data_IF_212023612331
#
_entry.id   IF_212023612331
#
_cell.length_a   1.000
_cell.length_b   1.000
_cell.length_c   1.000
_cell.angle_alpha   90.00
_cell.angle_beta   90.00
_cell.angle_gamma   90.00
#
_symmetry.space_group_name_H-M   'P 1'
#
loop_
_entity.id
_entity.type
_entity.pdbx_description
1 polymer ?
#
# COMPACT_ATOMS: atom_id res chain seq x y z
N UNK A 1 -12.73 -28.13 6.24
CA UNK A 1 -12.82 -26.71 5.82
C UNK A 1 -13.31 -26.14 6.88
N UNK A 2 -14.00 -26.43 8.34
CA UNK A 2 -14.61 -25.65 9.18
C UNK A 2 -13.38 -24.83 9.89
N UNK A 3 -12.37 -25.66 10.37
CA UNK A 3 -11.12 -24.60 11.27
C UNK A 3 -10.53 -23.51 10.23
N UNK A 4 -10.45 -23.60 9.15
CA UNK A 4 -9.55 -22.17 8.13
C UNK A 4 -11.07 -21.20 8.51
N UNK A 5 -12.20 -21.49 8.43
CA UNK A 5 -13.30 -20.68 8.55
C UNK A 5 -13.20 -19.92 9.78
N UNK A 6 -13.12 -21.02 10.92
CA UNK A 6 -12.98 -20.02 11.77
C UNK A 6 -11.91 -19.13 12.31
N UNK A 7 -11.25 -19.84 11.99
CA UNK A 7 -9.86 -18.85 12.08
C UNK A 7 -9.65 -17.73 11.41
N UNK A 8 -10.00 -17.44 10.17
CA UNK A 8 -10.73 -16.34 8.86
C UNK A 8 -11.49 -15.61 10.12
N UNK A 9 -12.64 -15.99 10.83
CA UNK A 9 -13.55 -14.87 11.37
C UNK A 9 -13.07 -14.80 12.66
N UNK A 10 -11.58 -15.49 13.48
CA UNK A 10 -11.32 -15.01 14.66
C UNK A 10 -10.26 -13.77 13.84
N UNK A 11 -9.63 -13.69 12.85
CA UNK A 11 -8.83 -12.45 12.40
C UNK A 11 -9.71 -11.34 12.22
N UNK A 12 -11.03 -11.41 11.67
CA UNK A 12 -11.53 -10.51 11.30
C UNK A 12 -12.00 -10.01 12.87
N UNK A 13 -12.69 -10.85 13.76
CA UNK A 13 -12.91 -10.12 15.08
C UNK A 13 -12.10 -9.77 16.03
N UNK A 14 -10.38 -9.64 15.54
CA UNK A 14 -9.30 -9.16 15.84
C UNK A 14 -9.16 -7.70 15.07
N UNK A 15 -9.49 -7.51 14.21
CA UNK A 15 -9.25 -6.46 13.50
C UNK A 15 -10.42 -5.91 13.36
N UNK A 16 -11.66 -6.00 13.87
CA UNK A 16 -12.85 -5.55 14.26
C UNK A 16 -12.92 -4.94 15.88
N UNK A 17 -11.93 -5.63 16.96
CA UNK A 17 -11.79 -5.15 17.78
C UNK A 17 -10.75 -4.11 17.80
N UNK A 18 -9.86 -3.98 16.80
CA UNK A 18 -8.73 -3.03 17.14
C UNK A 18 -9.25 -1.86 15.81
N UNK A 19 -10.09 -1.89 15.30
CA UNK A 19 -10.93 -0.85 14.84
C UNK A 19 -11.79 -0.15 15.62
N UNK A 20 -12.50 -0.55 16.46
CA UNK A 20 -13.60 -0.45 17.63
C UNK A 20 -12.20 0.45 18.28
N UNK A 21 -11.57 -0.10 19.14
CA UNK A 21 -10.19 0.79 19.85
C UNK A 21 -9.96 1.96 18.82
N UNK A 22 -9.23 1.88 18.10
CA UNK A 22 -9.32 2.92 16.90
C UNK A 22 -10.31 4.53 16.59
N UNK A 23 -11.28 4.01 16.91
CA UNK A 23 -12.89 5.06 17.61
C UNK A 23 -12.99 5.38 18.46
N UNK A 24 -12.26 4.24 19.64
CA UNK A 24 -12.21 4.83 21.11
C UNK A 24 -11.16 5.91 21.98
N UNK A 25 -9.89 5.31 20.67
CA UNK A 25 -8.61 6.12 21.16
C UNK A 25 -9.07 7.45 20.73
N UNK A 26 -8.37 8.65 21.46
CA UNK A 26 -8.28 9.58 20.97
C UNK A 26 -8.31 10.91 22.70
N UNK A 27 -7.76 11.84 21.95
CA UNK A 27 -7.80 12.81 23.44
C UNK A 27 -9.20 13.51 23.69
N UNK A 28 -9.69 13.54 22.82
CA UNK A 28 -11.48 14.68 23.19
C UNK A 28 -11.86 13.49 23.68
N UNK A 29 -12.59 13.42 24.60
CA UNK A 29 -14.22 12.44 25.32
C UNK A 29 -15.11 12.46 24.33
N UNK A 30 -15.37 11.64 23.11
CA UNK A 30 -16.55 11.46 23.07
C UNK A 30 -18.23 11.60 23.36
N UNK A 31 -17.70 10.49 24.65
CA UNK A 31 -19.06 10.06 25.47
C UNK A 31 -19.93 11.29 25.96
N UNK A 32 -18.74 12.51 26.53
CA UNK A 32 -19.63 12.94 27.46
C UNK A 32 -18.70 14.58 26.90
N UNK A 33 -18.13 14.63 25.82
CA UNK A 33 -18.04 16.43 25.27
C UNK A 33 -19.56 16.81 24.53
N UNK A 34 -19.61 17.83 24.46
CA UNK A 34 -21.00 18.50 23.53
C UNK A 34 -20.84 18.38 22.30
N UNK A 35 -19.25 18.27 21.55
CA UNK A 35 -19.07 17.71 20.53
C UNK A 35 -19.05 17.10 20.20
N UNK A 36 -18.80 15.96 20.85
CA UNK A 36 -18.17 14.30 20.73
C UNK A 36 -18.95 13.58 19.42
N UNK A 37 -20.24 13.87 19.29
CA UNK A 37 -20.82 12.78 17.78
C UNK A 37 -20.06 13.81 16.92
N UNK A 38 -19.70 15.05 16.90
CA UNK A 38 -19.22 15.80 15.53
C UNK A 38 -17.88 15.19 15.19
N UNK A 39 -17.14 15.21 16.25
CA UNK A 39 -16.00 15.02 16.83
C UNK A 39 -15.46 13.27 16.09
N UNK A 40 -16.70 12.45 16.48
CA UNK A 40 -16.63 11.14 16.10
C UNK A 40 -16.87 11.12 14.27
N UNK A 41 -17.94 12.06 13.89
CA UNK A 41 -18.50 11.29 12.38
C UNK A 41 -17.09 12.75 11.62
N UNK A 42 -16.59 13.52 12.18
CA UNK A 42 -15.90 14.30 11.05
C UNK A 42 -14.66 13.98 11.13
N UNK A 43 -13.54 13.15 11.96
CA UNK A 43 -12.22 12.60 12.58
C UNK A 43 -12.40 10.91 12.51
N UNK A 44 -12.83 10.85 13.56
CA UNK A 44 -12.34 9.01 13.63
C UNK A 44 -13.08 7.95 13.29
N UNK A 45 -14.63 8.63 12.99
CA UNK A 45 -14.75 7.28 11.49
C UNK A 45 -14.34 7.02 10.28
N UNK A 46 -13.50 8.71 9.78
CA UNK A 46 -13.18 8.82 8.51
C UNK A 46 -11.84 8.26 8.74
N UNK A 47 -10.93 8.62 9.92
CA UNK A 47 -9.46 7.86 10.21
C UNK A 47 -9.94 6.39 9.73
N UNK A 48 -10.87 5.70 10.96
CA UNK A 48 -10.50 4.22 10.76
C UNK A 48 -11.49 3.44 9.59
N UNK A 49 -11.85 4.43 8.65
CA UNK A 49 -12.41 4.02 7.28
C UNK A 49 -10.80 3.84 6.41
N UNK A 50 -10.28 5.45 6.27
CA UNK A 50 -9.10 5.05 5.45
C UNK A 50 -7.84 4.21 5.92
N UNK A 51 -7.95 3.46 7.12
CA UNK A 51 -6.99 2.38 7.85
C UNK A 51 -8.02 1.50 7.03
N UNK A 52 -8.96 0.94 6.92
CA UNK A 52 -9.42 -0.16 6.24
C UNK A 52 -9.10 -0.02 5.04
N UNK A 53 -9.38 0.47 4.10
CA UNK A 53 -9.51 1.21 2.78
C UNK A 53 -7.86 1.17 2.38
N UNK A 54 -6.99 1.63 2.87
CA UNK A 54 -5.17 2.27 2.86
C UNK A 54 -4.66 0.57 3.25
N UNK A 55 -4.86 -0.23 3.97
CA UNK A 55 -4.29 -1.54 5.03
C UNK A 55 -4.68 -2.59 3.75
N UNK A 56 -6.24 -2.47 3.11
CA UNK A 56 -6.23 -3.87 2.81
C UNK A 56 -5.75 -3.53 0.90
N UNK A 57 -6.33 -2.21 0.55
CA UNK A 57 -5.45 -1.81 -0.73
C UNK A 57 -3.77 -2.05 -0.68
N UNK A 58 -3.00 -1.43 -0.20
CA UNK A 58 -1.60 -1.66 0.07
C UNK A 58 -0.82 -3.13 0.04
N UNK A 59 -1.70 -3.90 1.22
CA UNK A 59 -2.00 -5.67 0.73
C UNK A 59 -1.76 -5.90 -0.65
N UNK A 60 -2.77 -5.81 -0.78
CA UNK A 60 -3.24 -6.53 -1.95
C UNK A 60 -2.74 -5.95 -3.02
N UNK A 61 -1.93 -4.48 -3.15
CA UNK A 61 -1.07 -4.49 -4.36
C UNK A 61 0.32 -4.68 -4.46
N UNK A 62 0.87 -4.86 -3.07
CA UNK A 62 1.54 -5.36 -2.90
C UNK A 62 1.46 -7.11 -3.83
N UNK A 63 0.71 -7.88 -3.46
CA UNK A 63 0.46 -9.56 -3.51
C UNK A 63 0.76 -9.17 -5.02
N UNK A 64 -0.25 -8.49 -5.52
CA UNK A 64 -0.31 -8.01 -7.31
C UNK A 64 1.13 -8.33 -8.36
N UNK A 65 1.56 -7.00 -6.72
CA UNK A 65 2.94 -6.90 -7.72
C UNK A 65 4.02 -7.93 -7.39
N UNK A 66 3.83 -8.50 -6.61
CA UNK A 66 5.15 -9.85 -6.01
C UNK A 66 5.02 -10.76 -7.06
N UNK A 67 3.58 -11.04 -8.11
CA UNK A 67 2.65 -11.94 -8.59
C UNK A 67 3.47 -11.68 -10.12
N UNK A 68 3.15 -10.37 -10.23
CA UNK A 68 3.67 -9.81 -11.70
C UNK A 68 5.05 -9.88 -12.22
N UNK A 69 5.91 -9.44 -10.64
CA UNK A 69 7.55 -9.37 -10.66
C UNK A 69 7.89 -11.15 -10.48
N UNK A 70 6.97 -12.00 -10.23
CA UNK A 70 7.48 -13.14 -10.14
C UNK A 70 8.19 -13.49 -8.71
N UNK A 71 8.62 -12.51 -7.74
CA UNK A 71 9.55 -12.18 -6.84
C UNK A 71 8.52 -11.66 -5.69
N UNK A 72 8.72 -12.37 -4.13
CA UNK A 72 7.93 -12.14 -2.85
C UNK A 72 8.69 -11.23 -2.10
N UNK A 73 9.79 -10.67 -2.60
CA UNK A 73 10.45 -9.26 -1.93
C UNK A 73 10.26 -7.84 -2.09
N UNK A 74 9.32 -7.98 -3.26
CA UNK A 74 8.86 -6.54 -3.97
C UNK A 74 7.32 -6.26 -3.54
N UNK A 75 7.16 -4.59 -3.38
CA UNK A 75 5.88 -4.05 -3.29
C UNK A 75 5.98 -2.74 -3.98
N UNK A 76 4.96 -1.94 -3.71
CA UNK A 76 5.84 -0.86 -4.63
C UNK A 76 5.99 0.54 -4.19
N UNK A 77 6.38 0.64 -3.01
CA UNK A 77 7.81 0.82 -2.23
C UNK A 77 9.34 0.93 -2.50
N UNK A 78 9.22 -0.36 -2.68
CA UNK A 78 10.56 -1.29 -3.34
C UNK A 78 10.81 -0.85 -4.86
N UNK A 79 9.65 -0.86 -5.61
CA UNK A 79 9.46 -0.87 -7.22
C UNK A 79 9.96 0.51 -7.58
N UNK A 80 9.79 1.84 -6.23
CA UNK A 80 9.77 3.08 -7.01
C UNK A 80 8.41 3.59 -7.72
N UNK A 81 7.68 2.80 -7.31
CA UNK A 81 6.22 3.02 -7.59
C UNK A 81 5.41 4.37 -6.66
N UNK A 82 5.85 4.41 -5.43
CA UNK A 82 5.24 5.36 -4.56
C UNK A 82 6.22 6.78 -4.95
N UNK A 83 7.29 6.48 -5.45
CA UNK A 83 8.31 7.67 -5.49
C UNK A 83 7.80 8.43 -6.77
N UNK A 84 7.59 7.57 -7.71
CA UNK A 84 6.69 8.49 -8.98
C UNK A 84 5.44 8.80 -8.84
N UNK A 85 4.20 8.41 -7.57
CA UNK A 85 3.64 8.80 -7.81
C UNK A 85 3.70 10.46 -6.92
N UNK A 86 4.55 10.47 -6.08
CA UNK A 86 5.39 11.78 -4.68
C UNK A 86 5.23 12.89 -6.08
N UNK A 87 6.28 12.39 -7.10
CA UNK A 87 6.35 13.26 -8.93
C UNK A 87 5.59 13.68 -8.84
N UNK A 88 4.52 12.85 -9.44
CA UNK A 88 3.20 13.15 -10.00
C UNK A 88 2.85 14.42 -8.93
N UNK A 89 2.37 14.06 -7.87
CA UNK A 89 1.83 15.31 -6.81
C UNK A 89 2.95 16.61 -6.77
N UNK A 90 3.84 16.64 -7.42
CA UNK A 90 5.29 17.85 -7.03
C UNK A 90 4.93 17.99 -8.57
N UNK A 91 4.60 17.68 -9.56
CA UNK A 91 4.03 18.45 -10.38
C UNK A 91 2.88 19.05 -10.80
N UNK A 92 1.22 18.19 -9.92
CA UNK A 92 0.55 18.83 -10.09
C UNK A 92 0.83 20.14 -9.43
N UNK A 93 1.20 19.86 -8.08
CA UNK A 93 1.50 21.34 -7.26
C UNK A 93 2.21 22.82 -8.25
N UNK A 94 2.92 22.36 -9.05
CA UNK A 94 4.06 23.31 -9.46
C UNK A 94 3.10 23.85 -11.25
N UNK A 95 2.32 22.98 -12.14
CA UNK A 95 1.58 22.91 -12.77
C UNK A 95 0.36 23.52 -12.79
N UNK A 96 -0.27 23.01 -11.67
CA UNK A 96 -2.06 23.60 -11.62
C UNK A 96 -2.33 23.56 -9.55
N UNK A 97 -1.54 24.58 -9.26
CA UNK A 97 -1.21 25.19 -7.93
C UNK A 97 -2.92 24.76 -7.14
N UNK A 98 -4.25 25.65 -7.98
CA UNK A 98 -5.34 25.20 -7.16
C UNK A 98 -6.06 23.83 -7.58
N UNK A 99 -5.05 22.96 -8.26
CA UNK A 99 -5.82 21.63 -8.24
C UNK A 99 -6.25 20.95 -7.14
N UNK A 100 -7.51 20.58 -6.70
CA UNK A 100 -8.36 19.47 -6.74
C UNK A 100 -7.64 18.06 -6.01
N UNK A 101 -8.30 17.74 -4.70
CA UNK A 101 -7.69 16.28 -4.67
C UNK A 101 -7.96 15.32 -5.85
N UNK A 102 -8.66 15.41 -6.30
CA UNK A 102 -9.18 14.28 -7.62
C UNK A 102 -8.12 14.82 -8.96
N UNK A 103 -7.80 15.76 -9.27
CA UNK A 103 -6.66 15.88 -10.20
C UNK A 103 -5.14 15.86 -9.57
N UNK A 104 -4.78 16.02 -8.05
CA UNK A 104 -3.37 15.27 -7.48
C UNK A 104 -3.45 14.35 -7.46
N UNK A 105 -4.40 13.25 -7.51
CA UNK A 105 -4.73 11.64 -7.46
C UNK A 105 -4.31 11.60 -9.40
N UNK A 106 -4.67 12.13 -9.80
CA UNK A 106 -5.04 12.12 -11.51
C UNK A 106 -3.61 11.56 -11.70
N UNK A 107 -2.86 13.08 -11.09
CA UNK A 107 -1.24 12.79 -11.40
C UNK A 107 -0.32 11.83 -10.78
N UNK A 108 -0.83 11.86 -10.01
CA UNK A 108 -0.03 10.45 -8.94
C UNK A 108 -0.35 9.29 -9.18
N UNK A 109 -1.50 9.24 -10.13
CA UNK A 109 -2.04 7.74 -10.57
C UNK A 109 -0.72 7.55 -12.00
N UNK A 110 -0.68 8.66 -12.58
CA UNK A 110 -0.76 8.78 -13.76
C UNK A 110 0.85 7.67 -13.96
N UNK A 111 1.79 8.85 -13.29
CA UNK A 111 2.92 8.91 -12.48
C UNK A 111 3.75 7.44 -12.24
N UNK A 112 2.80 7.10 -11.24
CA UNK A 112 3.09 5.67 -10.78
C UNK A 112 2.72 4.83 -11.28
N UNK A 113 1.66 4.86 -12.31
CA UNK A 113 1.57 3.83 -13.47
C UNK A 113 2.94 4.24 -14.85
N UNK A 114 3.50 4.87 -15.44
CA UNK A 114 4.20 5.30 -16.07
C UNK A 114 5.34 4.67 -14.96
N UNK A 115 5.81 4.75 -14.20
CA UNK A 115 7.27 4.41 -13.28
C UNK A 115 6.86 2.94 -12.95
N UNK A 116 6.18 2.37 -13.06
CA UNK A 116 6.02 0.71 -12.61
C UNK A 116 6.34 0.42 -14.05
N UNK A 117 5.70 1.33 -15.36
CA UNK A 117 6.25 0.57 -16.32
C UNK A 117 7.60 0.89 -17.18
N UNK A 118 7.95 1.53 -16.51
CA UNK A 118 9.75 2.03 -16.19
C UNK A 118 10.16 0.95 -15.66
N UNK A 119 9.81 0.87 -14.41
CA UNK A 119 10.17 -0.43 -13.64
C UNK A 119 10.34 -2.10 -14.47
N UNK A 120 9.48 -2.26 -14.88
CA UNK A 120 8.54 -3.05 -15.83
C UNK A 120 10.06 -3.63 -17.05
N UNK A 121 9.78 -2.24 -18.01
CA UNK A 121 10.96 -2.54 -18.68
C UNK A 121 11.90 -2.51 -18.72
N UNK A 122 13.18 -2.12 -17.12
CA UNK A 122 13.84 -2.23 -16.92
C UNK A 122 14.35 -4.07 -16.56
N UNK A 123 12.91 -4.57 -15.98
CA UNK A 123 13.24 -5.78 -15.46
C UNK A 123 13.39 -6.89 -16.75
N UNK A 124 12.51 -6.69 -17.92
CA UNK A 124 13.04 -7.20 -18.56
C UNK A 124 13.86 -7.39 -19.56
N UNK A 125 15.22 -6.42 -18.98
CA UNK A 125 16.58 -6.29 -19.91
C UNK A 125 17.24 -6.80 -18.61
N UNK A 126 17.33 -6.96 -17.36
CA UNK A 126 17.81 -7.61 -16.49
C UNK A 126 18.19 -9.24 -17.00
N UNK A 127 19.29 -10.16 -17.44
CA UNK A 127 19.91 -11.60 -17.66
C UNK A 127 19.36 -12.18 -16.02
N UNK A 128 20.09 -11.69 -15.11
CA UNK A 128 19.74 -12.06 -13.84
C UNK A 128 19.01 -11.62 -12.54
N UNK A 129 17.55 -12.55 -12.62
CA UNK A 129 16.67 -12.43 -11.96
C UNK A 129 16.24 -13.42 -10.60
N UNK A 130 17.91 -12.64 -9.70
CA UNK A 130 17.84 -13.16 -8.48
C UNK A 130 16.74 -12.75 -7.83
N UNK A 131 16.23 -13.30 -6.98
CA UNK A 131 15.45 -12.85 -6.29
C UNK A 131 16.04 -11.45 -4.68
N UNK A 132 17.03 -11.00 -5.19
CA UNK A 132 17.00 -9.28 -4.63
C UNK A 132 17.58 -8.30 -5.28
N UNK A 133 18.01 -9.18 -6.71
CA UNK A 133 18.69 -8.11 -7.82
C UNK A 133 16.89 -6.98 -8.39
N UNK A 134 15.57 -7.50 -8.21
CA UNK A 134 14.47 -6.90 -9.04
C UNK A 134 14.16 -6.15 -7.68
N UNK A 135 14.16 -6.14 -6.11
CA UNK A 135 14.11 -5.28 -5.36
C UNK A 135 15.23 -4.00 -5.62
N UNK A 136 16.51 -4.50 -6.08
CA UNK A 136 17.62 -3.56 -6.03
C UNK A 136 17.00 -2.44 -7.18
N UNK A 137 16.92 -2.84 -8.25
CA UNK A 137 16.54 -2.61 -9.25
C UNK A 137 15.47 -1.18 -8.94
N UNK A 138 14.58 -1.55 -8.65
CA UNK A 138 13.42 -0.87 -8.16
C UNK A 138 13.96 0.58 -7.19
N UNK A 139 14.93 0.03 -6.31
CA UNK A 139 15.15 1.16 -5.21
C UNK A 139 15.82 2.24 -5.48
N UNK A 140 16.76 1.42 -6.95
CA UNK A 140 17.69 2.52 -7.33
C UNK A 140 16.84 2.97 -8.47
N UNK A 141 16.24 2.90 -9.36
CA UNK A 141 15.12 3.60 -10.07
C UNK A 141 14.18 4.90 -8.84
N UNK A 142 13.48 4.55 -8.26
CA UNK A 142 12.77 5.03 -6.94
C UNK A 142 14.11 6.22 -6.50
N UNK A 143 15.68 5.99 -5.94
CA UNK A 143 16.15 7.05 -5.64
C UNK A 143 16.80 8.12 -6.60
N UNK A 144 16.65 7.79 -8.29
CA UNK A 144 16.75 8.63 -9.34
C UNK A 144 15.67 9.30 -9.42
N UNK A 145 14.41 8.90 -8.91
CA UNK A 145 13.01 9.59 -9.00
C UNK A 145 12.86 11.09 -7.91
N UNK A 146 13.52 10.27 -6.99
CA UNK A 146 13.49 11.25 -5.33
C UNK A 146 14.59 11.56 -5.48
N UNK A 147 15.51 11.99 -6.48
CA UNK A 147 16.91 12.72 -6.60
C UNK A 147 15.99 14.30 -7.44
N UNK A 148 15.18 13.25 -8.28
CA UNK A 148 14.78 14.43 -8.96
C UNK A 148 13.56 15.19 -8.75
N UNK A 149 12.86 14.55 -8.05
CA UNK A 149 11.83 15.26 -6.91
C UNK A 149 12.39 16.49 -5.59
N UNK A 150 13.24 15.92 -5.02
CA UNK A 150 14.05 16.83 -4.53
C UNK A 150 14.70 18.45 -5.31
N UNK A 151 15.01 17.58 -6.28
CA UNK A 151 15.70 18.68 -6.86
C UNK A 151 14.75 19.76 -7.34
N UNK A 152 13.73 19.28 -7.71
CA UNK A 152 12.72 20.17 -8.23
C UNK A 152 11.66 21.04 -6.88
N UNK A 153 11.90 20.26 -6.24
CA UNK A 153 11.12 20.72 -4.91
C UNK A 153 12.03 21.57 -3.94
N UNK A 154 13.60 21.79 -3.99
CA UNK A 154 13.89 22.63 -3.76
C UNK A 154 13.80 24.41 -4.37
N UNK A 155 13.78 23.50 -6.16
CA UNK A 155 13.35 24.77 -6.95
C UNK A 155 12.61 25.34 -6.81
N UNK A 156 11.51 24.96 -6.02
CA UNK A 156 9.46 25.68 -6.24
C UNK A 156 9.60 25.55 -5.03
N UNK A 157 10.35 25.68 -3.58
CA UNK A 157 10.36 25.93 -2.14
C UNK A 157 8.87 24.45 -1.36
N UNK A 158 9.05 23.60 -2.08
CA UNK A 158 7.86 22.88 -2.02
C UNK A 158 8.77 21.86 -0.76
N UNK A 159 9.68 21.50 -0.50
CA UNK A 159 10.59 20.49 -0.15
C UNK A 159 10.00 20.12 1.27
N UNK A 160 9.03 21.02 1.85
CA UNK A 160 9.26 20.36 3.24
C UNK A 160 8.30 19.80 2.95
N UNK A 161 6.78 19.96 2.18
CA UNK A 161 5.34 19.30 1.82
C UNK A 161 6.08 18.20 1.03
N UNK A 162 6.98 17.82 0.37
CA UNK A 162 7.48 16.85 -0.15
C UNK A 162 7.79 15.88 0.72
N UNK A 163 8.17 16.40 1.97
CA UNK A 163 8.73 15.87 3.13
C UNK A 163 7.61 14.79 3.80
N UNK A 164 6.25 15.61 3.93
CA UNK A 164 5.60 15.71 4.21
C UNK A 164 4.84 14.15 4.17
N UNK A 165 4.79 14.25 2.55
CA UNK A 165 4.00 12.52 1.91
C UNK A 165 4.61 11.94 1.99
N UNK A 166 5.93 11.51 2.25
CA UNK A 166 6.92 10.52 2.76
C UNK A 166 6.49 10.12 3.98
N UNK A 167 6.02 11.10 4.76
CA UNK A 167 5.59 10.88 6.08
C UNK A 167 4.49 10.42 6.70
N UNK A 168 3.67 9.01 6.05
CA UNK A 168 2.41 8.69 5.93
C UNK A 168 2.11 8.35 7.24
N UNK A 169 0.66 9.44 7.14
CA UNK A 169 0.13 9.39 8.59
C UNK A 169 -1.24 9.59 8.25
N UNK A 170 -1.77 8.88 9.16
CA UNK A 170 -3.89 8.91 9.04
C UNK A 170 -4.09 10.38 9.78
N UNK A 171 -3.23 11.70 10.55
CA UNK A 171 -3.50 12.46 11.22
C UNK A 171 -4.65 13.52 10.26
N UNK A 172 -4.34 13.97 9.46
CA UNK A 172 -4.88 14.53 8.04
C UNK A 172 -6.39 14.27 7.59
N UNK A 173 -6.29 13.15 7.97
CA UNK A 173 -7.48 12.29 7.39
C UNK A 173 -9.21 12.32 8.19
N UNK A 174 -9.53 13.36 7.45
CA UNK A 174 -11.25 14.10 7.63
C UNK A 174 -11.87 13.49 7.22
N UNK A 175 -13.23 14.10 7.07
CA UNK A 175 -14.64 14.28 6.23
C UNK A 175 -14.44 14.95 5.19
N UNK A 176 -14.12 14.78 4.14
CA UNK A 176 -14.29 15.29 2.67
C UNK A 176 -12.96 15.41 1.86
N UNK A 177 -11.98 14.27 2.65
CA UNK A 177 -10.74 13.74 2.13
C UNK A 177 -10.41 12.62 1.78
N UNK A 178 -11.75 11.74 2.77
CA UNK A 178 -11.03 10.24 3.20
C UNK A 178 -12.11 9.43 2.09
N UNK A 179 -13.42 10.29 1.55
CA UNK A 179 -14.40 9.49 0.06
C UNK A 179 -13.42 9.33 -0.98
N UNK A 180 -12.59 9.43 -1.23
CA UNK A 180 -12.01 9.67 -2.78
C UNK A 180 -11.20 7.66 -2.28
N UNK A 181 -11.06 7.87 -1.43
CA UNK A 181 -10.29 6.68 -0.88
C UNK A 181 -11.56 5.35 -1.43
N UNK A 182 -12.51 5.37 -1.60
CA UNK A 182 -13.39 4.82 -2.23
C UNK A 182 -12.87 3.83 -3.87
N UNK A 183 -12.56 4.68 -4.46
CA UNK A 183 -11.66 4.29 -5.47
C UNK A 183 -10.96 2.97 -4.97
N UNK A 184 -9.65 3.13 -4.10
CA UNK A 184 -9.28 1.88 -3.72
C UNK A 184 -10.00 0.81 -3.46
N UNK A 185 -11.35 0.65 -2.89
CA UNK A 185 -12.19 -0.29 -2.88
C UNK A 185 -12.38 -1.25 -3.65
N UNK A 186 -12.75 -0.45 -5.07
CA UNK A 186 -12.54 -0.90 -6.19
C UNK A 186 -11.40 -1.57 -6.75
N UNK A 187 -10.58 -1.38 -6.79
CA UNK A 187 -9.16 -1.90 -6.60
C UNK A 187 -9.09 -3.43 -5.96
N UNK A 188 -9.70 -2.92 -4.55
CA UNK A 188 -9.74 -4.39 -4.33
C UNK A 188 -10.35 -5.82 -4.85
N UNK A 189 -11.76 -5.19 -5.36
CA UNK A 189 -12.84 -6.15 -5.49
C UNK A 189 -12.26 -6.20 -6.78
N UNK A 190 -11.70 -5.50 -8.03
CA UNK A 190 -11.11 -6.02 -8.96
C UNK A 190 -9.65 -6.88 -9.13
N UNK A 191 -9.06 -7.02 -7.92
CA UNK A 191 -8.53 -7.86 -7.98
C UNK A 191 -8.68 -9.21 -7.37
N UNK A 192 -10.25 -9.08 -6.34
CA UNK A 192 -11.04 -10.25 -6.36
C UNK A 192 -11.41 -11.08 -7.65
N UNK A 193 -12.35 -10.45 -8.24
CA UNK A 193 -12.65 -10.73 -9.79
C UNK A 193 -11.48 -11.23 -10.91
N UNK A 194 -10.28 -10.63 -10.50
CA UNK A 194 -9.06 -11.15 -11.68
C UNK A 194 -8.30 -11.91 -10.95
N UNK A 195 -8.49 -12.55 -9.76
CA UNK A 195 -7.35 -13.39 -9.20
C UNK A 195 -7.30 -14.53 -9.85
N UNK A 196 -7.84 -15.11 -10.07
CA UNK A 196 -7.67 -16.51 -10.95
C UNK A 196 -6.66 -16.47 -12.27
N UNK A 197 -6.83 -14.72 -13.14
CA UNK A 197 -6.03 -14.92 -14.37
C UNK A 197 -4.52 -14.10 -13.79
N UNK A 198 -4.81 -13.39 -12.87
CA UNK A 198 -3.67 -12.92 -12.08
C UNK A 198 -2.53 -13.85 -11.70
N UNK A 199 -3.10 -15.15 -10.69
CA UNK A 199 -2.10 -16.26 -10.75
C UNK A 199 -1.64 -17.07 -11.50
N UNK A 200 -2.26 -17.08 -12.64
CA UNK A 200 -2.15 -17.63 -14.23
C UNK A 200 -0.93 -16.68 -14.85
N UNK A 201 -1.25 -15.02 -14.77
CA UNK A 201 -0.17 -14.77 -15.35
C UNK A 201 1.06 -14.72 -14.60
N UNK A 202 1.00 -14.77 -13.45
CA UNK A 202 1.98 -14.88 -12.01
C UNK A 202 2.67 -16.26 -12.45
N UNK A 203 2.33 -17.13 -13.26
CA UNK A 203 3.30 -18.20 -13.92
C UNK A 203 3.66 -17.72 -14.36
N UNK A 204 3.93 -17.02 -15.61
CA UNK A 204 4.85 -16.43 -15.93
C UNK A 204 4.42 -16.38 -17.50
N UNK A 205 4.75 -15.94 -18.75
CA UNK A 205 4.38 -15.80 -20.18
C UNK A 205 3.82 -16.49 -20.91
N UNK A 206 4.73 -18.34 -21.28
CA UNK A 206 4.63 -19.31 -21.79
C UNK A 206 3.31 -20.09 -21.03
N UNK A 207 3.21 -20.02 -19.99
CA UNK A 207 1.95 -20.76 -18.99
C UNK A 207 1.02 -20.22 -19.31
N UNK A 208 0.74 -19.03 -19.24
CA UNK A 208 -0.19 -18.03 -19.18
C UNK A 208 -0.79 -17.77 -20.72
N UNK A 209 -0.26 -17.81 -21.49
CA UNK A 209 -0.44 -18.14 -23.19
C UNK A 209 -0.84 -19.16 -23.16
N UNK A 210 -0.15 -20.32 -23.07
CA UNK A 210 -0.67 -21.42 -23.31
C UNK A 210 -1.81 -21.81 -22.76
N UNK A 211 -2.19 -21.39 -21.63
CA UNK A 211 -4.11 -21.83 -21.19
C UNK A 211 -4.83 -20.33 -22.01
N UNK A 212 -4.42 -19.82 -22.68
CA UNK A 212 -5.44 -19.09 -23.78
C UNK A 212 -5.66 -17.33 -22.55
N UNK A 213 -4.57 -17.73 -21.62
CA UNK A 213 -4.73 -15.86 -21.24
C UNK A 213 -3.70 -15.02 -21.48
N UNK A 214 -4.35 -13.65 -22.22
CA UNK A 214 -3.26 -12.54 -22.49
C UNK A 214 -2.26 -12.30 -21.42
N UNK A 215 -0.97 -12.56 -21.50
CA UNK A 215 -0.53 -12.39 -20.71
C UNK A 215 0.07 -10.45 -20.36
N UNK A 216 0.19 -10.47 -21.32
CA UNK A 216 0.25 -8.22 -21.68
C UNK A 216 -0.93 -8.09 -20.95
N UNK A 217 -2.37 -8.01 -21.29
CA UNK A 217 -3.38 -7.78 -20.35
C UNK A 217 -3.31 -7.63 -19.42
N UNK A 218 -3.02 -8.61 -18.47
CA UNK A 218 -3.13 -8.91 -17.41
C UNK A 218 -1.95 -8.22 -16.79
N UNK A 219 -0.96 -7.97 -17.34
CA UNK A 219 0.42 -7.41 -16.93
C UNK A 219 -0.03 -5.69 -16.56
N UNK A 220 -0.72 -5.00 -18.09
CA UNK A 220 -1.03 -3.91 -17.65
C UNK A 220 -2.46 -3.40 -16.70
N UNK A 221 -3.68 -4.65 -16.44
CA UNK A 221 -4.14 -4.60 -15.33
C UNK A 221 -3.81 -4.35 -14.48
N UNK A 222 -2.96 -5.46 -13.64
CA UNK A 222 -2.39 -5.34 -12.77
C UNK A 222 -1.91 -3.99 -12.28
N UNK A 223 -0.67 -3.76 -13.15
CA UNK A 223 -0.06 -2.40 -13.11
C UNK A 223 -0.88 -1.50 -12.90
N UNK A 224 -2.12 -1.18 -13.55
CA UNK A 224 -2.79 -0.08 -13.47
C UNK A 224 -3.48 -0.23 -12.19
N UNK A 225 -4.28 -1.36 -11.61
CA UNK A 225 -4.81 -1.84 -10.08
C UNK A 225 -3.50 -1.10 -9.34
N UNK A 226 -2.15 -1.53 -9.13
CA UNK A 226 -1.25 -1.30 -8.03
C UNK A 226 -1.12 0.33 -8.31
N UNK A 227 -1.04 1.00 -9.49
CA UNK A 227 -1.12 2.36 -9.79
C UNK A 227 -2.33 3.52 -9.10
N UNK A 228 -3.13 3.17 -9.16
CA UNK A 228 -4.12 3.13 -8.91
C UNK A 228 -4.43 3.67 -7.11
N UNK A 229 -4.17 1.97 -6.78
CA UNK A 229 -4.14 1.88 -5.62
C UNK A 229 -3.34 2.78 -4.48
N UNK A 230 -2.08 2.64 -5.39
CA UNK A 230 -0.08 3.59 -4.59
C UNK A 230 -1.24 4.73 -4.85
N UNK A 231 -1.02 5.27 -5.96
CA UNK A 231 -1.55 7.02 -5.66
C UNK A 231 -2.31 7.43 -5.67
N UNK A 232 -3.74 7.00 -5.08
CA UNK A 232 -5.00 7.50 -4.45
C UNK A 232 -4.21 7.11 -2.58
N UNK A 233 -3.43 6.27 -2.35
CA UNK A 233 -3.22 6.15 -0.48
C UNK A 233 -2.32 6.98 -0.75
N UNK A 234 -1.28 7.65 -1.53
CA UNK A 234 -0.25 8.58 -1.31
C UNK A 234 -0.61 9.93 -1.13
N UNK A 235 -1.56 10.32 -1.52
CA UNK A 235 -2.18 11.47 -1.86
C UNK A 235 -2.92 11.49 -0.71
N UNK A 236 -3.83 10.85 -0.04
CA UNK A 236 -4.67 11.27 1.31
C UNK A 236 -3.49 10.67 2.65
N UNK A 237 -2.75 9.21 2.34
CA UNK A 237 -2.38 8.81 3.55
C UNK A 237 -0.90 9.35 3.60
N UNK A 238 -0.56 9.45 2.41
CA UNK A 238 1.11 9.33 2.20
C UNK A 238 1.75 8.04 2.32
N UNK A 239 2.70 7.79 2.21
CA UNK A 239 3.93 6.42 2.03
C UNK A 239 3.70 5.28 3.23
N UNK A 240 3.06 4.66 2.98
CA UNK A 240 2.61 3.33 3.95
C UNK A 240 3.54 2.38 3.55
N UNK A 241 5.26 2.16 4.40
CA UNK A 241 6.20 0.78 3.45
C UNK A 241 5.95 -0.29 4.28
N UNK A 242 6.38 -1.08 3.34
CA UNK A 242 6.27 -2.57 3.81
C UNK A 242 4.81 -3.07 4.05
N UNK A 243 3.94 -2.87 3.98
CA UNK A 243 2.32 -3.78 4.14
C UNK A 243 2.55 -4.48 3.04
N UNK A 244 3.00 -3.80 2.06
CA UNK A 244 2.61 -5.01 0.58
C UNK A 244 3.51 -6.01 0.43
N UNK A 245 4.42 -5.86 0.99
CA UNK A 245 5.44 -7.25 1.44
C UNK A 245 5.26 -8.00 2.41
N UNK A 246 5.08 -7.43 3.63
CA UNK A 246 4.94 -8.39 4.50
C UNK A 246 3.89 -9.08 5.13
N UNK A 247 2.84 -8.44 4.75
CA UNK A 247 1.51 -9.66 4.71
C UNK A 247 1.36 -10.47 3.99
N UNK A 248 1.68 -10.97 2.49
CA UNK A 248 1.39 -11.23 1.59
C UNK A 248 2.54 -12.96 1.73
N UNK A 249 3.59 -12.15 2.15
CA UNK A 249 4.52 -13.12 2.87
C UNK A 249 3.92 -13.74 3.76
N UNK A 250 3.69 -13.16 5.19
CA UNK A 250 3.00 -13.86 6.25
C UNK A 250 1.83 -14.55 5.92
N UNK A 251 1.04 -14.40 4.92
CA UNK A 251 -0.07 -15.41 4.37
C UNK A 251 0.41 -16.62 3.66
N UNK A 252 1.47 -16.05 2.88
CA UNK A 252 1.83 -17.66 1.95
C UNK A 252 2.75 -18.61 2.69
N UNK A 253 3.64 -18.02 4.21
CA UNK A 253 4.38 -19.25 4.54
C UNK A 253 3.38 -20.00 5.97
N UNK A 254 1.87 -19.88 5.73
CA UNK A 254 1.03 -20.99 6.36
C UNK A 254 0.09 -21.27 5.64
N UNK A 255 -0.26 -20.16 4.66
CA UNK A 255 -1.47 -20.58 3.55
C UNK A 255 -1.24 -21.37 2.23
N UNK A 256 0.28 -21.22 1.63
CA UNK A 256 0.81 -21.43 0.23
C UNK A 256 0.44 -20.58 -0.29
N UNK A 257 0.39 -20.96 -1.83
CA UNK A 257 0.57 -19.59 -3.10
C UNK A 257 -0.61 -19.42 -3.51
N UNK A 258 -2.18 -20.21 -2.79
CA UNK A 258 -3.29 -19.83 -3.64
C UNK A 258 -3.68 -18.31 -3.61
N UNK A 259 -3.64 -17.81 -4.66
CA UNK A 259 -3.89 -16.34 -4.61
C UNK A 259 -5.41 -15.63 -3.85
N UNK A 260 -6.19 -16.64 -4.63
CA UNK A 260 -7.60 -16.48 -4.07
C UNK A 260 -8.24 -16.60 -3.12
N UNK A 261 -7.84 -18.07 -2.49
CA UNK A 261 -7.98 -18.46 -0.90
C UNK A 261 -7.65 -17.41 -0.05
N UNK A 262 -6.58 -16.92 -0.56
CA UNK A 262 -5.67 -15.93 0.43
C UNK A 262 -5.88 -14.14 0.08
N UNK A 263 -6.73 -13.82 -0.91
CA UNK A 263 -7.11 -12.61 -0.70
C UNK A 263 -7.95 -12.33 0.54
N UNK A 264 -8.62 -13.09 1.29
CA UNK A 264 -9.20 -12.32 2.51
C UNK A 264 -8.61 -12.01 3.62
N UNK A 265 -7.72 -13.35 3.60
CA UNK A 265 -6.46 -13.13 4.77
C UNK A 265 -5.76 -12.02 4.31
N UNK A 266 -5.16 -11.52 3.54
CA UNK A 266 -3.94 -10.20 3.05
C UNK A 266 -5.07 -8.96 3.52
N UNK A 267 -6.33 -9.14 3.21
CA UNK A 267 -6.90 -8.34 3.81
C UNK A 267 -7.19 -7.78 5.26
N UNK A 268 -7.61 -9.11 5.74
CA UNK A 268 -7.72 -8.63 7.16
C UNK A 268 -6.60 -8.34 8.10
N UNK A 269 -5.15 -8.84 7.53
CA UNK A 269 -3.77 -8.67 8.26
C UNK A 269 -3.63 -7.34 7.52
N UNK A 270 -3.74 -6.70 6.53
CA UNK A 270 -3.31 -5.44 5.71
C UNK A 270 -4.10 -4.63 6.66
N UNK A 271 -5.18 -4.57 6.97
CA UNK A 271 -6.36 -3.93 8.05
C UNK A 271 -5.70 -3.74 9.48
N UNK A 272 -5.56 -4.84 9.76
CA UNK A 272 -4.66 -5.29 11.02
C UNK A 272 -3.82 -4.43 11.55
N UNK A 273 -2.45 -4.77 10.27
CA UNK A 273 -1.21 -4.20 10.33
C UNK A 273 -1.42 -2.30 11.07
N UNK A 274 -2.04 -2.24 9.83
CA UNK A 274 -1.88 -0.58 9.39
C UNK A 274 -3.31 0.12 10.88
N UNK A 275 -4.01 -0.54 10.98
CA UNK A 275 -4.61 -0.26 12.21
C UNK A 275 -4.16 -0.28 13.67
N UNK A 276 -3.38 -1.38 13.57
CA UNK A 276 -2.00 -1.35 15.31
C UNK A 276 -0.71 -0.67 15.33
N UNK A 277 -0.48 -0.24 14.26
CA UNK A 277 0.77 0.87 13.77
C UNK A 277 -0.09 2.44 14.25
N UNK A 278 -1.15 2.25 13.33
CA UNK A 278 -1.98 3.96 13.63
C UNK A 278 -2.70 4.03 15.42
N UNK A 279 -2.95 2.89 16.03
CA UNK A 279 -3.26 2.93 17.33
C UNK A 279 -1.37 3.06 17.96
N UNK A 280 -0.84 2.37 17.97
CA UNK A 280 0.50 2.72 18.48
C UNK A 280 1.01 4.07 18.37
N UNK A 281 0.81 4.67 16.84
CA UNK A 281 1.36 6.37 16.49
C UNK A 281 0.26 7.08 17.83
N UNK A 282 -0.65 6.67 17.78
CA UNK A 282 -1.88 7.73 18.58
C UNK A 282 -1.14 7.64 20.28
N UNK A 283 -0.52 6.34 20.57
CA UNK A 283 -0.63 6.27 22.03
C UNK A 283 0.93 6.41 22.68
N UNK A 284 2.01 6.23 22.19
CA UNK A 284 3.19 6.50 22.29
C UNK A 284 3.51 7.95 22.84
N UNK A 285 3.07 9.06 22.18
CA UNK A 285 3.21 10.27 22.31
C UNK A 285 2.51 11.60 22.58
N UNK A 286 1.31 10.50 23.20
CA UNK A 286 0.48 11.73 23.42
C UNK A 286 0.40 12.75 24.03
N UNK A 287 -0.34 14.12 23.86
CA UNK A 287 -1.11 14.08 22.83
C UNK A 287 -0.74 14.11 21.18
N UNK A 288 0.74 14.10 20.87
CA UNK A 288 1.21 14.24 19.54
C UNK A 288 1.30 13.15 18.98
N UNK A 289 1.15 13.00 17.90
CA UNK A 289 0.96 11.51 16.69
C UNK A 289 2.51 11.31 16.81
N UNK A 290 2.60 10.35 16.24
CA UNK A 290 4.16 9.83 15.18
C UNK A 290 3.61 9.55 13.77
N UNK A 291 4.11 9.64 12.76
CA UNK A 291 3.69 9.38 11.42
C UNK A 291 3.80 7.45 11.51
N UNK A 292 2.72 7.21 11.05
CA UNK A 292 2.34 5.54 11.40
C UNK A 292 3.60 5.15 9.94
N UNK A 293 3.92 5.45 9.09
CA UNK A 293 5.58 4.94 8.14
C UNK A 293 6.12 4.90 8.97
N UNK A 294 6.53 5.54 10.25
CA UNK A 294 7.95 5.50 11.24
C UNK A 294 7.45 4.26 12.00
N UNK A 295 6.39 3.94 12.58
CA UNK A 295 5.84 2.29 13.09
C UNK A 295 6.20 1.60 12.16
N UNK A 296 5.41 1.48 10.94
CA UNK A 296 5.54 0.71 9.57
C UNK A 296 7.67 0.21 9.12
N UNK A 297 7.59 1.33 8.88
CA UNK A 297 8.96 0.90 8.98
C UNK A 297 10.29 0.51 10.03
N UNK A 298 9.73 0.25 11.49
CA UNK A 298 10.63 -0.37 12.15
C UNK A 298 10.16 -1.94 12.29
N UNK A 299 8.25 -2.25 12.27
CA UNK A 299 7.87 -3.06 12.51
C UNK A 299 8.53 -3.90 11.10
N UNK A 300 8.60 -3.09 9.77
CA UNK A 300 8.74 -3.57 8.51
C UNK A 300 10.18 -4.25 7.86
N UNK A 301 10.87 -3.35 8.38
CA UNK A 301 12.55 -3.56 8.36
C UNK A 301 13.00 -5.14 9.48
N UNK A 302 12.72 -5.36 10.63
CA UNK A 302 12.50 -6.40 11.31
C UNK A 302 11.79 -7.73 10.51
N UNK A 303 10.43 -7.65 10.41
CA UNK A 303 10.03 -9.11 9.76
C UNK A 303 10.82 -9.13 8.53
N UNK A 304 10.97 -7.95 7.83
CA UNK A 304 11.78 -8.62 6.37
C UNK A 304 13.10 -9.13 6.47
N UNK A 305 14.14 -8.49 7.60
CA UNK A 305 15.26 -9.21 7.43
C UNK A 305 15.11 -10.54 8.69
N UNK A 306 13.82 -11.09 9.29
CA UNK A 306 13.60 -12.67 9.53
C UNK A 306 13.34 -12.92 8.25
N UNK A 307 12.76 -12.28 7.16
CA UNK A 307 12.02 -13.69 6.24
C UNK A 307 13.24 -13.72 5.48
N UNK A 308 13.96 -12.95 4.90
CA UNK A 308 15.08 -13.24 4.60
C UNK A 308 15.85 -14.25 4.96
N UNK A 309 16.42 -14.01 6.41
CA UNK A 309 17.16 -14.82 7.00
C UNK A 309 16.59 -15.97 6.97
N UNK A 310 15.56 -16.51 7.34
CA UNK A 310 14.66 -18.10 7.18
C UNK A 310 15.02 -18.57 6.04
N UNK A 311 14.84 -17.92 5.09
CA UNK A 311 14.57 -18.35 3.56
C UNK A 311 15.96 -18.85 2.95
N UNK A 312 17.27 -18.38 3.42
CA UNK A 312 18.25 -18.70 2.92
C UNK A 312 18.53 -20.33 4.19
N UNK A 313 17.80 -20.35 5.08
CA UNK A 313 18.45 -21.72 5.83
C UNK A 313 17.59 -22.93 4.99
N UNK A 314 16.55 -22.65 4.43
CA UNK A 314 15.68 -24.10 3.63
C UNK A 314 16.37 -23.81 2.25
N UNK A 315 16.77 -23.33 1.94
CA UNK A 315 17.54 -23.83 0.20
C UNK A 315 19.37 -24.47 0.55
#
# INVERSE_FOLDING_TARGET
MTSTRARLLLAFAAVAALLAASLATGQYDVLSGDDGLAMLNNVRVPRTIALVLAGAAMAMSGLVMQLLTQNRFVEPTTTGTTEWAGLGLLFAMILVPTASVLERMAFAVVFSFIGTMVFFLFLRRVSLRSSLIVPIVGIMLGAVVSSVSSFLALKTDTLQTLGTWFQGSFTSVYKGQYEVLWIVLAVVVAVFFFADRLTIAGLGEELATNVGVNYQRMMLLGTALIAIATGVVTVVVGNLPFVGLIVPNLVSMWRGDDLRSNLPWVCALGIGLVAACDLLARIIIAPFEIPVSVILGIVGAVVFVALIVRGTRRG
#
